data_IF_790373987412
#
_entry.id   IF_790373987412
#
_cell.length_a   1.000
_cell.length_b   1.000
_cell.length_c   1.000
_cell.angle_alpha   90.00
_cell.angle_beta   90.00
_cell.angle_gamma   90.00
#
_symmetry.space_group_name_H-M   'P 1'
#
loop_
_entity.id
_entity.type
_entity.pdbx_description
1 polymer ?
#
# COMPACT_ATOMS: atom_id res chain seq x y z
N UNK A 1 10.55 -27.20 47.17
CA UNK A 1 9.83 -26.38 47.26
C UNK A 1 9.59 -24.91 45.98
N UNK A 2 8.68 -24.37 45.08
CA UNK A 2 8.81 -23.57 44.49
C UNK A 2 8.06 -22.37 44.65
N UNK A 3 8.41 -21.06 44.93
CA UNK A 3 8.04 -19.84 45.26
C UNK A 3 7.60 -19.28 43.98
N UNK A 4 5.92 -19.36 43.70
CA UNK A 4 5.04 -18.63 42.93
C UNK A 4 4.85 -17.52 43.14
N UNK A 5 5.67 -16.23 42.84
CA UNK A 5 5.68 -15.16 43.06
C UNK A 5 4.37 -14.91 41.99
N UNK A 6 3.21 -14.28 42.99
CA UNK A 6 1.76 -13.59 42.23
C UNK A 6 2.45 -12.34 41.64
N UNK A 7 1.97 -12.25 40.70
CA UNK A 7 1.86 -10.64 39.85
C UNK A 7 0.88 -9.85 40.24
N UNK A 8 0.92 -8.95 41.32
CA UNK A 8 0.05 -7.85 42.01
C UNK A 8 -0.76 -7.45 40.90
N UNK A 9 0.65 -6.77 39.80
CA UNK A 9 0.10 -5.64 38.68
C UNK A 9 -1.09 -6.37 37.70
N UNK A 10 -0.72 -7.38 37.71
CA UNK A 10 -2.46 -8.16 37.22
C UNK A 10 -3.63 -7.61 37.06
N UNK A 11 -3.64 -7.40 38.81
CA UNK A 11 -5.41 -7.39 39.41
C UNK A 11 -5.78 -5.68 39.33
N UNK A 12 -4.37 -4.83 38.93
CA UNK A 12 -5.22 -3.74 38.87
C UNK A 12 -5.22 -3.07 37.73
N UNK A 13 -4.83 -3.83 36.27
CA UNK A 13 -5.03 -3.57 34.80
C UNK A 13 -6.50 -3.90 34.85
N UNK A 14 -7.16 -4.70 35.47
CA UNK A 14 -8.41 -5.80 34.66
C UNK A 14 -9.52 -4.39 34.81
N UNK A 15 -9.60 -3.68 35.73
CA UNK A 15 -11.08 -2.73 35.32
C UNK A 15 -10.47 -1.43 34.56
N UNK A 16 -9.46 -1.35 34.50
CA UNK A 16 -9.09 -0.57 33.18
C UNK A 16 -9.56 -0.96 31.67
N UNK A 17 -9.29 -1.94 31.67
CA UNK A 17 -9.16 -2.56 29.99
C UNK A 17 -11.02 -2.85 29.97
N UNK A 18 -11.73 -2.78 31.46
CA UNK A 18 -13.57 -3.11 31.13
C UNK A 18 -13.91 -1.82 30.69
N UNK A 19 -13.68 -1.02 31.29
CA UNK A 19 -13.61 0.37 31.21
C UNK A 19 -13.37 0.87 30.15
N UNK A 20 -12.43 0.84 29.33
CA UNK A 20 -11.86 1.10 27.98
C UNK A 20 -12.71 0.07 26.96
N UNK A 21 -13.08 -1.37 27.03
CA UNK A 21 -13.77 -2.11 26.47
C UNK A 21 -15.20 -1.57 26.54
N UNK A 22 -16.24 -0.79 27.44
CA UNK A 22 -17.26 -0.38 27.83
C UNK A 22 -17.21 0.78 26.83
N UNK A 23 -16.47 1.45 26.73
CA UNK A 23 -16.55 3.24 26.33
C UNK A 23 -16.23 2.77 25.11
N UNK A 24 -15.50 2.19 24.69
CA UNK A 24 -15.16 1.36 23.15
C UNK A 24 -16.98 0.90 22.68
N UNK A 25 -17.30 0.29 22.89
CA UNK A 25 -19.26 -0.34 22.59
C UNK A 25 -19.62 0.67 22.93
N UNK A 26 -19.79 1.65 23.72
CA UNK A 26 -20.49 2.60 23.56
C UNK A 26 -20.19 3.42 22.57
N UNK A 27 -19.20 3.99 22.23
CA UNK A 27 -18.83 4.70 20.95
C UNK A 27 -19.45 4.20 19.81
N UNK A 28 -19.26 2.70 19.82
CA UNK A 28 -19.93 2.08 18.19
C UNK A 28 -21.30 1.94 18.76
N UNK A 29 -22.28 2.21 19.78
CA UNK A 29 -23.12 2.12 19.88
C UNK A 29 -23.82 3.69 19.41
N UNK A 30 -23.45 4.96 19.65
CA UNK A 30 -23.52 5.71 19.45
C UNK A 30 -22.37 6.22 17.99
N UNK A 31 -21.98 5.57 17.24
CA UNK A 31 -21.16 5.52 16.20
C UNK A 31 -22.43 5.87 14.88
N UNK A 32 -21.91 7.48 14.41
CA UNK A 32 -22.94 8.00 13.70
C UNK A 32 -23.21 6.46 12.38
N UNK A 33 -24.77 6.85 12.23
CA UNK A 33 -25.07 6.07 10.94
C UNK A 33 -23.74 5.50 9.35
N UNK A 34 -23.34 6.77 9.71
CA UNK A 34 -22.49 6.65 7.96
C UNK A 34 -21.01 6.15 8.30
N UNK A 35 -20.32 5.97 9.70
CA UNK A 35 -19.14 5.59 9.97
C UNK A 35 -19.64 4.09 9.88
N UNK A 36 -20.60 3.33 9.94
CA UNK A 36 -20.94 1.95 9.59
C UNK A 36 -21.60 1.73 8.30
N UNK A 37 -22.27 2.24 7.66
CA UNK A 37 -22.15 2.71 6.11
C UNK A 37 -20.56 2.43 5.13
N UNK A 38 -20.06 3.86 5.76
CA UNK A 38 -18.67 3.75 5.37
C UNK A 38 -17.47 2.52 5.53
N UNK A 39 -17.63 1.77 6.42
CA UNK A 39 -17.40 0.52 7.03
C UNK A 39 -17.53 -0.51 6.32
N UNK A 40 -18.86 -0.69 5.62
CA UNK A 40 -19.57 -1.57 4.86
C UNK A 40 -19.22 -1.67 3.85
N UNK A 41 -19.23 -0.19 3.21
CA UNK A 41 -18.69 0.25 1.72
C UNK A 41 -16.94 -0.24 1.58
N UNK A 42 -16.72 0.45 2.58
CA UNK A 42 -14.53 0.00 2.41
C UNK A 42 -14.66 -1.62 2.40
N UNK A 43 -15.15 -2.17 3.17
CA UNK A 43 -14.68 -3.48 3.03
C UNK A 43 -15.63 -4.04 2.14
N UNK A 44 -16.57 -3.71 1.32
CA UNK A 44 -16.69 -4.64 -0.18
C UNK A 44 -16.09 -3.71 -1.19
N UNK A 45 -15.93 -2.49 -1.28
CA UNK A 45 -14.45 -2.24 -2.34
C UNK A 45 -13.37 -2.72 -2.06
N UNK A 46 -12.98 -2.77 -1.00
CA UNK A 46 -11.58 -3.63 -0.55
C UNK A 46 -11.87 -5.16 -1.50
N UNK A 47 -13.14 -5.61 -1.25
CA UNK A 47 -13.41 -7.07 -1.35
C UNK A 47 -13.19 -7.29 -3.41
N UNK A 48 -13.62 -6.44 -3.98
CA UNK A 48 -13.76 -5.93 -5.74
C UNK A 48 -12.48 -5.43 -5.98
N UNK A 49 -11.81 -4.73 -5.06
CA UNK A 49 -10.48 -4.52 -5.58
C UNK A 49 -9.32 -6.18 -5.47
N UNK A 50 -9.78 -6.54 -4.64
CA UNK A 50 -8.77 -8.27 -4.52
C UNK A 50 -9.55 -9.46 -5.50
N UNK A 51 -11.08 -8.72 -5.73
CA UNK A 51 -11.31 -10.20 -6.98
C UNK A 51 -11.61 -9.28 -8.26
N UNK A 52 -10.99 -8.35 -8.59
CA UNK A 52 -10.17 -7.28 -9.36
C UNK A 52 -8.93 -7.99 -9.40
N UNK A 53 -7.70 -7.79 -8.73
CA UNK A 53 -6.75 -8.42 -8.79
C UNK A 53 -6.32 -9.85 -9.43
N UNK A 54 -7.52 -10.54 -8.51
CA UNK A 54 -7.36 -11.85 -9.07
C UNK A 54 -7.73 -12.58 -10.51
N UNK A 55 -9.09 -12.09 -10.65
CA UNK A 55 -9.94 -12.90 -11.81
C UNK A 55 -10.21 -11.82 -12.74
N UNK A 56 -10.54 -10.38 -12.63
CA UNK A 56 -11.03 -9.45 -13.78
C UNK A 56 -10.44 -8.50 -13.86
N UNK A 57 -9.08 -7.95 -14.47
CA UNK A 57 -8.33 -6.88 -14.43
C UNK A 57 -9.32 -5.62 -15.37
N UNK A 58 -10.06 -5.97 -15.90
CA UNK A 58 -10.86 -4.73 -15.88
C UNK A 58 -11.82 -3.98 -15.37
N UNK A 59 -12.02 -4.32 -13.71
CA UNK A 59 -12.58 -3.37 -13.25
C UNK A 59 -11.83 -2.99 -12.33
N UNK A 60 -10.30 -3.42 -12.22
CA UNK A 60 -9.24 -2.65 -11.43
C UNK A 60 -9.43 -1.24 -11.48
N UNK A 61 -9.74 -0.32 -12.85
CA UNK A 61 -9.30 1.22 -12.23
C UNK A 61 -11.02 1.44 -11.35
N UNK A 62 -11.93 0.85 -11.66
CA UNK A 62 -13.37 1.16 -10.60
C UNK A 62 -12.98 0.57 -9.18
N UNK A 63 -12.71 -0.34 -8.97
CA UNK A 63 -12.44 -1.20 -7.64
C UNK A 63 -11.52 -0.34 -6.85
N UNK A 64 -10.38 0.10 -7.45
CA UNK A 64 -9.00 0.96 -7.06
C UNK A 64 -9.57 2.54 -6.53
N UNK A 65 -10.52 3.00 -7.26
CA UNK A 65 -10.82 4.49 -7.07
C UNK A 65 -11.77 4.54 -6.07
N UNK A 66 -12.67 3.47 -5.99
CA UNK A 66 -13.80 3.30 -5.49
C UNK A 66 -13.16 3.17 -3.67
N UNK A 67 -12.12 2.85 -3.47
CA UNK A 67 -11.46 2.18 -1.88
C UNK A 67 -10.27 3.61 -1.83
N UNK A 68 -10.19 4.18 -3.14
CA UNK A 68 -9.48 5.38 -2.65
C UNK A 68 -10.41 6.75 -2.30
N UNK A 69 -11.95 6.36 -2.29
CA UNK A 69 -12.85 7.27 -1.99
C UNK A 69 -13.37 7.00 -0.97
N UNK A 70 -13.23 6.05 -0.64
CA UNK A 70 -13.26 5.80 1.15
C UNK A 70 -12.68 5.65 1.77
N UNK A 71 -11.28 5.86 1.68
CA UNK A 71 -10.20 6.39 2.36
C UNK A 71 -10.26 7.74 2.64
N UNK A 72 -10.60 8.18 1.78
CA UNK A 72 -10.67 9.95 1.73
C UNK A 72 -12.26 9.83 2.62
N UNK A 73 -13.51 9.60 2.37
CA UNK A 73 -13.98 9.80 3.30
C UNK A 73 -13.44 9.38 4.90
N UNK A 74 -13.12 8.24 5.00
CA UNK A 74 -12.25 8.19 6.46
C UNK A 74 -11.77 9.58 6.88
N UNK A 75 -10.90 9.54 6.17
CA UNK A 75 -9.45 10.74 6.43
C UNK A 75 -10.53 12.21 6.47
N UNK A 76 -11.68 12.43 5.92
CA UNK A 76 -12.51 13.27 6.10
C UNK A 76 -13.41 13.07 7.79
N UNK A 77 -13.48 12.28 7.77
CA UNK A 77 -14.56 12.46 8.84
C UNK A 77 -13.56 12.28 10.20
N UNK A 78 -12.61 11.47 9.90
CA UNK A 78 -11.60 11.65 11.28
C UNK A 78 -10.65 13.11 11.55
N UNK A 79 -10.82 13.88 10.58
CA UNK A 79 -9.86 15.21 10.32
C UNK A 79 -9.95 15.97 11.55
N UNK A 80 -11.53 16.05 12.05
CA UNK A 80 -11.76 17.10 13.15
C UNK A 80 -11.04 16.74 14.36
N UNK A 81 -10.86 15.08 14.39
CA UNK A 81 -10.33 14.44 15.96
C UNK A 81 -8.38 14.44 15.79
N UNK A 82 -8.62 14.55 14.83
CA UNK A 82 -6.78 14.63 14.81
C UNK A 82 -6.21 15.65 16.14
N UNK A 83 -6.17 16.85 15.79
CA UNK A 83 -5.60 17.88 16.63
C UNK A 83 -5.49 17.53 18.21
N UNK A 84 -7.49 16.92 18.47
CA UNK A 84 -7.40 16.62 19.93
C UNK A 84 -6.71 15.04 20.13
N UNK A 85 -6.17 14.26 19.19
CA UNK A 85 -5.57 13.05 19.36
C UNK A 85 -4.22 13.27 19.41
N UNK A 86 -3.99 13.88 18.69
CA UNK A 86 -2.27 14.50 18.50
C UNK A 86 -1.80 14.74 19.79
N UNK A 87 -2.67 15.20 21.19
CA UNK A 87 -2.02 15.80 22.55
C UNK A 87 -2.30 14.37 23.39
N UNK A 88 -2.54 13.37 22.35
CA UNK A 88 -2.87 11.71 23.72
C UNK A 88 -0.95 11.48 23.65
N UNK A 89 0.00 12.00 23.59
CA UNK A 89 1.45 11.66 23.26
C UNK A 89 1.93 10.72 24.38
N UNK A 90 1.47 10.67 26.13
CA UNK A 90 1.53 10.23 26.94
C UNK A 90 0.69 8.88 26.83
N UNK A 91 -0.02 8.00 26.19
CA UNK A 91 -0.57 6.63 26.27
C UNK A 91 1.01 6.04 25.56
N UNK A 92 0.82 4.71 27.17
CA UNK A 92 1.63 3.94 27.23
C UNK A 92 1.57 2.86 25.56
N UNK A 93 3.12 2.77 25.21
CA UNK A 93 2.86 2.32 23.68
C UNK A 93 1.85 2.85 22.27
N UNK A 94 1.15 3.19 22.41
CA UNK A 94 0.74 3.97 21.43
C UNK A 94 0.79 5.74 21.26
N UNK A 95 1.13 5.98 22.13
CA UNK A 95 1.79 7.72 22.25
C UNK A 95 2.64 8.20 21.11
N UNK A 96 3.22 7.55 20.58
CA UNK A 96 4.22 8.05 19.81
C UNK A 96 3.48 8.07 17.88
N UNK A 97 2.37 6.86 18.24
CA UNK A 97 1.50 6.92 17.35
C UNK A 97 0.65 7.70 16.89
N UNK A 98 0.42 8.11 17.84
CA UNK A 98 -0.92 9.28 17.79
C UNK A 98 0.35 10.87 18.13
N UNK A 99 0.94 11.20 18.15
CA UNK A 99 1.69 12.11 17.86
C UNK A 99 2.42 12.31 16.32
N UNK A 100 2.47 11.11 15.45
CA UNK A 100 2.70 10.44 14.03
C UNK A 100 1.45 10.53 13.41
N UNK A 101 0.40 10.85 13.93
CA UNK A 101 -0.74 10.83 13.02
C UNK A 101 -0.97 11.82 11.86
N UNK A 102 -0.14 13.30 12.41
CA UNK A 102 -0.55 14.07 11.24
C UNK A 102 0.60 13.91 10.13
N UNK A 103 1.48 13.43 10.24
CA UNK A 103 2.88 12.94 9.30
C UNK A 103 2.12 11.41 8.64
N UNK A 104 1.36 10.35 8.82
CA UNK A 104 0.76 9.92 8.61
C UNK A 104 0.10 9.75 7.49
N UNK A 105 -1.17 10.94 8.17
CA UNK A 105 -1.96 11.08 7.40
C UNK A 105 -1.94 11.81 6.21
N UNK A 106 -0.61 12.63 5.89
CA UNK A 106 0.10 13.48 4.78
C UNK A 106 0.55 12.53 3.63
N UNK A 107 1.10 11.94 4.48
CA UNK A 107 1.40 10.11 3.98
C UNK A 107 1.05 9.60 3.03
N UNK A 108 -0.35 9.66 3.45
CA UNK A 108 -1.63 8.30 3.49
C UNK A 108 -2.19 9.28 2.27
N UNK A 109 -2.22 10.90 2.47
CA UNK A 109 -3.05 11.43 0.80
C UNK A 109 -1.94 12.00 0.18
N UNK A 110 -0.80 11.63 -0.13
CA UNK A 110 0.05 11.54 -1.03
C UNK A 110 0.28 10.19 -1.81
N UNK A 111 0.12 9.08 -1.34
CA UNK A 111 -0.25 7.81 -1.67
C UNK A 111 -1.64 7.61 -2.52
N UNK A 112 -3.09 8.22 -1.97
CA UNK A 112 -3.64 8.45 -3.06
C UNK A 112 -3.82 9.48 -4.06
N UNK A 113 -2.98 10.56 -3.83
CA UNK A 113 -2.75 11.21 -4.96
C UNK A 113 -1.96 10.51 -6.13
N UNK A 114 -0.91 10.14 -5.31
CA UNK A 114 -0.58 9.17 -6.44
C UNK A 114 -1.26 7.77 -7.09
N UNK A 115 -2.44 7.53 -6.76
CA UNK A 115 -3.42 6.35 -7.08
C UNK A 115 -3.84 6.98 -8.92
N UNK A 116 -4.59 7.90 -8.99
CA UNK A 116 -5.27 8.90 -10.23
C UNK A 116 -4.62 8.38 -11.47
N UNK A 117 -2.95 9.04 -11.11
CA UNK A 117 -2.50 9.66 -12.49
C UNK A 117 -1.70 8.02 -12.97
N UNK A 118 -1.73 6.82 -12.35
CA UNK A 118 -1.41 5.32 -12.52
C UNK A 118 -2.65 4.65 -12.50
N UNK A 119 -3.87 4.88 -12.17
CA UNK A 119 -4.65 4.28 -12.62
C UNK A 119 -5.22 4.60 -14.17
N UNK A 120 -5.09 5.91 -14.09
CA UNK A 120 -5.33 6.57 -16.13
C UNK A 120 -4.19 5.78 -17.04
N UNK A 121 -3.19 5.66 -16.54
CA UNK A 121 -2.10 4.89 -17.47
C UNK A 121 -2.62 3.44 -17.96
N UNK A 122 -2.93 2.52 -16.73
CA UNK A 122 -3.01 1.11 -16.67
C UNK A 122 -4.74 1.25 -17.72
N UNK A 123 -5.74 2.26 -17.38
CA UNK A 123 -6.67 2.43 -18.43
C UNK A 123 -6.53 2.08 -19.72
N UNK A 124 -5.58 3.27 -19.92
CA UNK A 124 -4.85 3.31 -21.31
C UNK A 124 -3.52 2.16 -22.02
N UNK A 125 -3.32 1.49 -20.71
CA UNK A 125 -2.51 0.28 -21.41
C UNK A 125 -3.23 -1.11 -21.55
N UNK A 126 -4.19 -1.44 -20.97
CA UNK A 126 -4.97 -2.53 -20.42
C UNK A 126 -5.32 -3.17 -22.27
N UNK A 127 -6.33 -1.82 -23.27
CA UNK A 127 -6.85 -2.33 -24.14
C UNK A 127 -5.92 -3.08 -24.93
N UNK A 128 -4.75 -2.27 -25.09
CA UNK A 128 -3.59 -2.38 -26.28
C UNK A 128 -2.62 -3.95 -25.75
N UNK A 129 -2.71 -4.43 -24.32
CA UNK A 129 -2.37 -5.21 -23.93
C UNK A 129 -3.08 -6.48 -24.40
N UNK A 130 -4.29 -6.18 -24.54
CA UNK A 130 -5.20 -7.27 -25.61
C UNK A 130 -4.79 -7.54 -26.53
N UNK A 131 -5.02 -6.33 -27.10
CA UNK A 131 -5.12 -6.56 -28.70
C UNK A 131 -3.60 -6.62 -29.76
N UNK A 132 -2.57 -6.62 -28.96
CA UNK A 132 -1.08 -6.91 -29.41
C UNK A 132 -0.38 -7.49 -28.41
N UNK A 133 1.24 -8.00 -28.85
CA UNK A 133 1.87 -8.56 -28.14
C UNK A 133 2.34 -8.08 -27.05
N UNK A 134 2.96 -8.15 -25.78
CA UNK A 134 3.12 -7.43 -24.54
C UNK A 134 3.92 -6.64 -25.47
N UNK A 135 4.88 -7.22 -25.41
CA UNK A 135 6.17 -6.45 -26.19
C UNK A 135 6.11 -4.86 -26.62
N UNK A 136 5.54 -4.78 -27.97
CA UNK A 136 5.01 -4.19 -28.64
C UNK A 136 3.80 -3.06 -28.22
N UNK A 137 3.00 -3.67 -27.39
CA UNK A 137 2.21 -2.38 -26.48
C UNK A 137 3.02 -2.16 -25.38
N UNK A 138 3.82 -2.17 -25.04
CA UNK A 138 4.59 -1.54 -23.93
C UNK A 138 5.29 -0.04 -24.24
N UNK A 139 6.07 -0.64 -25.38
CA UNK A 139 7.28 -0.08 -26.43
C UNK A 139 6.17 1.17 -26.85
N UNK A 140 5.02 1.00 -27.37
CA UNK A 140 4.18 2.11 -27.71
C UNK A 140 3.55 3.33 -26.90
N UNK A 141 2.99 2.23 -26.08
CA UNK A 141 2.56 3.21 -24.60
C UNK A 141 3.26 4.11 -24.41
N UNK A 142 4.76 3.42 -24.15
CA UNK A 142 5.67 4.03 -23.20
C UNK A 142 6.14 5.38 -23.88
N UNK A 143 6.33 5.21 -25.26
CA UNK A 143 6.56 6.76 -25.90
C UNK A 143 5.34 7.30 -26.14
N UNK A 144 4.15 7.09 -25.94
CA UNK A 144 3.14 7.80 -26.34
C UNK A 144 2.78 8.70 -25.31
N UNK A 145 3.14 8.13 -23.42
CA UNK A 145 2.95 8.09 -22.06
C UNK A 145 3.79 8.63 -21.76
N UNK A 146 4.95 8.98 -21.94
CA UNK A 146 6.34 9.88 -21.82
C UNK A 146 5.97 10.40 -20.50
N UNK A 147 4.94 11.67 -20.80
CA UNK A 147 4.96 12.81 -19.69
C UNK A 147 3.96 12.42 -18.12
N UNK A 148 2.83 11.77 -19.01
CA UNK A 148 1.85 10.69 -17.95
C UNK A 148 2.45 9.87 -17.03
N UNK A 149 3.47 8.85 -17.86
CA UNK A 149 4.55 8.05 -16.80
C UNK A 149 5.32 9.25 -15.47
N UNK A 150 6.08 10.48 -16.40
CA UNK A 150 6.84 11.07 -15.82
C UNK A 150 5.71 11.44 -14.25
N UNK A 151 4.92 12.37 -14.60
CA UNK A 151 3.57 12.85 -13.16
C UNK A 151 2.87 11.57 -12.08
N UNK A 152 3.14 10.57 -12.81
CA UNK A 152 2.67 8.91 -12.24
C UNK A 152 3.64 9.05 -10.99
N UNK A 153 5.10 8.89 -11.65
CA UNK A 153 6.44 8.02 -10.88
C UNK A 153 6.48 9.60 -9.81
N UNK A 154 6.36 11.07 -10.70
CA UNK A 154 7.17 12.08 -9.14
C UNK A 154 6.03 12.03 -7.90
N UNK A 155 4.62 11.68 -8.86
CA UNK A 155 3.40 11.34 -7.37
C UNK A 155 3.63 10.45 -6.16
N UNK A 156 4.27 9.03 -7.17
CA UNK A 156 4.61 8.29 -6.27
C UNK A 156 5.85 7.90 -5.26
N UNK A 157 6.86 9.17 -6.01
CA UNK A 157 7.98 9.71 -5.07
C UNK A 157 7.46 10.69 -4.13
N UNK A 158 6.55 11.66 -4.43
CA UNK A 158 6.23 12.55 -3.36
C UNK A 158 5.65 11.33 -2.02
N UNK A 159 4.80 10.67 -2.69
CA UNK A 159 3.92 9.47 -1.27
C UNK A 159 5.37 9.09 -0.51
N UNK A 160 6.16 8.19 -1.05
CA UNK A 160 7.49 8.04 -0.75
C UNK A 160 8.45 8.68 0.33
N UNK A 161 8.26 10.14 -0.16
CA UNK A 161 9.36 11.15 0.90
C UNK A 161 8.61 11.30 2.32
N UNK A 162 7.05 11.49 1.67
CA UNK A 162 5.99 11.77 3.34
C UNK A 162 5.79 10.65 3.85
N UNK A 163 6.10 9.68 3.73
CA UNK A 163 6.26 7.91 4.45
C UNK A 163 8.01 8.10 4.62
N UNK A 164 8.65 8.32 4.46
CA UNK A 164 10.14 8.54 5.19
C UNK A 164 10.19 9.28 5.98
N UNK A 165 9.14 10.56 6.02
CA UNK A 165 9.24 11.23 7.26
C UNK A 165 8.61 11.05 8.38
N UNK A 166 7.96 9.96 8.24
CA UNK A 166 7.75 9.40 9.78
C UNK A 166 8.46 8.85 10.42
N UNK A 167 8.92 9.41 11.87
CA UNK A 167 9.97 8.62 12.57
C UNK A 167 9.68 7.67 13.07
N UNK A 168 10.33 6.41 12.20
CA UNK A 168 10.16 4.99 12.96
C UNK A 168 10.75 4.49 13.94
N UNK A 169 11.39 5.66 14.99
CA UNK A 169 11.97 5.30 16.54
C UNK A 169 10.57 5.42 17.65
N UNK A 170 9.99 6.37 17.08
CA UNK A 170 8.70 6.13 17.69
C UNK A 170 7.31 5.89 18.24
N UNK A 171 7.37 5.16 16.78
CA UNK A 171 5.84 4.61 16.43
C UNK A 171 5.89 2.75 17.43
N UNK A 172 4.98 2.68 17.09
CA UNK A 172 4.44 1.29 18.02
C UNK A 172 4.95 0.03 16.98
N UNK A 173 5.32 -0.73 17.47
CA UNK A 173 5.93 -2.17 16.33
C UNK A 173 4.74 -2.66 15.63
N UNK A 174 3.33 -2.16 15.82
CA UNK A 174 2.26 -2.00 14.06
C UNK A 174 2.05 -0.76 13.61
N UNK A 175 2.43 -0.07 14.05
CA UNK A 175 2.55 0.73 13.31
C UNK A 175 3.73 1.27 12.09
N UNK A 176 5.16 0.33 12.84
CA UNK A 176 6.00 0.12 11.83
C UNK A 176 5.76 -0.77 11.02
N UNK A 177 5.14 -2.25 11.30
CA UNK A 177 4.79 -3.18 10.30
C UNK A 177 4.15 -2.72 9.04
N UNK A 178 3.25 -1.59 9.29
CA UNK A 178 2.56 -1.35 8.60
C UNK A 178 3.05 -0.19 7.44
N UNK A 179 3.69 0.87 7.86
CA UNK A 179 4.76 1.61 7.68
C UNK A 179 5.58 1.22 6.61
N UNK A 180 6.17 0.11 6.93
CA UNK A 180 7.23 -1.00 6.22
C UNK A 180 6.38 -1.83 5.00
N UNK A 181 5.23 -1.97 5.38
CA UNK A 181 4.28 -2.91 4.02
C UNK A 181 4.13 -1.51 3.01
N UNK A 182 3.88 -0.59 3.46
CA UNK A 182 3.62 0.87 2.46
C UNK A 182 4.99 1.44 1.54
N UNK A 183 6.02 0.79 2.34
CA UNK A 183 7.37 1.73 1.77
C UNK A 183 7.71 0.69 0.50
N UNK A 184 7.78 -0.66 0.98
CA UNK A 184 7.76 -1.85 -0.12
C UNK A 184 6.86 -2.02 -1.25
N UNK A 185 5.28 -1.28 -1.12
CA UNK A 185 4.57 -1.51 -2.06
C UNK A 185 4.68 -0.07 -2.61
N UNK A 186 5.05 0.77 -2.07
CA UNK A 186 5.47 2.49 -3.00
C UNK A 186 6.94 2.04 -3.89
N UNK A 187 7.67 1.74 -3.64
CA UNK A 187 9.25 1.12 -4.39
C UNK A 187 8.91 0.06 -4.65
N UNK A 188 8.05 -1.27 -4.91
CA UNK A 188 7.65 -2.04 -6.20
C UNK A 188 7.13 -0.97 -7.21
N UNK A 189 5.78 0.08 -6.77
CA UNK A 189 5.30 0.87 -7.89
C UNK A 189 6.01 1.38 -8.39
N UNK A 190 7.12 2.13 -7.79
CA UNK A 190 8.16 3.21 -8.32
C UNK A 190 8.59 2.09 -9.78
N UNK A 191 9.06 1.11 -9.05
CA UNK A 191 9.64 0.26 -10.22
C UNK A 191 8.93 -0.37 -11.43
N UNK A 192 7.73 -0.32 -10.85
CA UNK A 192 6.86 -0.67 -12.38
C UNK A 192 6.74 0.43 -13.06
N UNK A 193 6.81 1.33 -12.82
CA UNK A 193 6.77 2.78 -13.24
C UNK A 193 7.69 2.68 -14.14
N UNK A 194 9.36 2.69 -13.93
CA UNK A 194 10.26 2.75 -14.09
C UNK A 194 10.89 2.17 -15.37
N UNK A 195 10.06 0.76 -14.93
CA UNK A 195 10.47 -0.34 -16.17
C UNK A 195 9.56 0.17 -17.36
N UNK A 196 8.51 0.36 -17.23
CA UNK A 196 7.08 0.61 -18.25
C UNK A 196 7.67 2.30 -18.82
N UNK A 197 8.70 3.46 -18.42
CA UNK A 197 9.30 4.59 -18.64
C UNK A 197 10.47 3.90 -19.73
N UNK A 198 11.02 3.23 -19.47
CA UNK A 198 12.56 2.32 -20.13
C UNK A 198 11.70 1.50 -21.09
N UNK A 199 11.01 0.60 -21.21
CA UNK A 199 10.48 -0.26 -21.99
C UNK A 199 11.17 -0.16 -23.58
N UNK A 200 10.81 0.92 -24.24
CA UNK A 200 11.64 0.94 -25.74
C UNK A 200 13.15 0.54 -25.43
N UNK A 201 13.47 1.33 -24.39
CA UNK A 201 15.11 1.09 -24.14
C UNK A 201 15.62 -0.70 -24.46
N UNK A 202 14.61 -0.86 -23.25
CA UNK A 202 14.71 -3.19 -22.83
C UNK A 202 14.08 -3.60 -23.73
N UNK A 203 13.16 -2.99 -25.03
CA UNK A 203 12.41 -3.97 -25.66
C UNK A 203 12.75 -3.99 -27.45
N UNK A 204 14.08 -3.15 -27.38
CA UNK A 204 14.62 -2.81 -28.63
C UNK A 204 14.05 -2.11 -29.67
N UNK A 205 13.04 -0.90 -29.37
CA UNK A 205 12.69 0.09 -30.46
C UNK A 205 13.41 0.95 -31.11
N UNK A 206 14.77 1.02 -30.45
CA UNK A 206 16.03 1.49 -31.25
C UNK A 206 17.11 0.94 -32.05
N UNK A 207 17.18 -0.29 -31.76
CA UNK A 207 18.17 -1.22 -32.05
C UNK A 207 17.82 -2.49 -31.46
N UNK A 208 18.08 -3.70 -32.41
CA UNK A 208 17.71 -5.38 -31.77
C UNK A 208 18.39 -5.41 -30.23
N UNK A 209 18.09 -6.35 -29.77
CA UNK A 209 18.42 -6.65 -28.80
C UNK A 209 17.64 -8.19 -28.45
N UNK A 210 19.46 -8.33 -27.82
CA UNK A 210 19.05 -10.31 -27.61
C UNK A 210 19.41 -10.35 -25.78
N UNK A 211 18.15 -11.35 -25.47
CA UNK A 211 18.33 -11.70 -24.08
C UNK A 211 18.22 -12.78 -24.12
N UNK A 212 19.35 -12.81 -23.04
CA UNK A 212 19.88 -15.03 -21.84
C UNK A 212 18.81 -14.70 -20.98
N UNK A 213 17.62 -15.28 -20.79
CA UNK A 213 16.96 -15.66 -19.93
C UNK A 213 17.58 -16.81 -19.46
N UNK A 214 17.90 -17.01 -18.04
CA UNK A 214 18.79 -18.12 -16.78
C UNK A 214 17.85 -18.31 -16.43
N UNK A 215 16.95 -19.51 -15.92
CA UNK A 215 15.98 -19.91 -15.05
C UNK A 215 16.86 -20.88 -14.16
N UNK A 216 16.58 -20.92 -12.74
CA UNK A 216 17.43 -21.39 -11.61
C UNK A 216 16.18 -22.12 -10.87
N UNK A 217 16.05 -23.62 -11.07
CA UNK A 217 15.17 -24.39 -10.52
C UNK A 217 15.30 -24.21 -8.79
N UNK A 218 14.76 -23.70 -8.14
CA UNK A 218 14.91 -23.35 -6.52
C UNK A 218 15.06 -24.98 -5.93
N UNK A 219 14.18 -25.66 -6.59
CA UNK A 219 13.87 -26.66 -6.31
C UNK A 219 14.90 -28.20 -5.88
N UNK A 220 16.07 -27.82 -6.65
CA UNK A 220 17.15 -28.41 -6.81
C UNK A 220 18.73 -28.01 -6.13
N UNK A 221 18.37 -27.11 -4.88
CA UNK A 221 19.77 -26.59 -4.28
C UNK A 221 20.22 -27.78 -3.55
N UNK A 222 21.54 -28.21 -4.61
CA UNK A 222 22.29 -28.64 -4.63
C UNK A 222 23.77 -27.92 -3.49
N UNK A 223 25.30 -28.51 -2.74
CA UNK A 223 25.94 -27.59 -2.32
C UNK A 223 26.70 -26.74 -3.31
N UNK A 224 27.03 -27.57 -4.72
CA UNK A 224 27.41 -26.94 -5.86
C UNK A 224 26.94 -26.02 -6.70
N UNK A 225 25.52 -26.04 -6.55
CA UNK A 225 24.21 -25.10 -7.42
C UNK A 225 23.64 -25.96 -7.71
N UNK A 226 22.50 -25.44 -8.38
CA UNK A 226 21.56 -26.45 -9.25
C UNK A 226 21.62 -25.99 -10.51
N UNK A 227 20.91 -26.73 -11.59
CA UNK A 227 21.02 -26.83 -12.94
C UNK A 227 20.87 -25.26 -13.33
N UNK A 228 21.28 -24.89 -14.62
CA UNK A 228 20.70 -23.02 -15.02
C UNK A 228 20.07 -23.55 -16.40
N UNK A 229 19.23 -23.23 -16.82
CA UNK A 229 18.39 -23.85 -17.96
C UNK A 229 18.52 -22.51 -18.63
N UNK A 230 18.98 -22.39 -19.88
CA UNK A 230 18.88 -21.09 -20.31
C UNK A 230 18.44 -20.83 -21.86
N UNK A 231 17.63 -20.10 -22.21
CA UNK A 231 17.51 -20.14 -23.64
C UNK A 231 17.62 -18.07 -23.76
N UNK A 232 18.05 -18.33 -25.61
CA UNK A 232 18.46 -17.05 -25.87
C UNK A 232 17.17 -16.36 -26.93
N UNK A 233 16.90 -15.49 -26.38
CA UNK A 233 15.72 -14.69 -27.62
C UNK A 233 16.22 -13.56 -28.38
#
# INVERSE_FOLDING_TARGET
MPHIFFNRNAARARPLWLIAGFLFLLALQTAPPRWTALAFSTWLDARQLTYALERDATRLPAAARALVWDVRAWRAEFAPFVPYVAQWDWLPIVGGDVKSAPQFLRALDAALDAAEPSLALYEKLAPALKTQTAGAALVAFSQNNAAELGRARAAVQNARLKFDAVDARVISPFAYARLETMRRALDEWDAALRLLERAPIWLGAAAPKRYLLLAQNNDELRPTGGFITAVGV
#
